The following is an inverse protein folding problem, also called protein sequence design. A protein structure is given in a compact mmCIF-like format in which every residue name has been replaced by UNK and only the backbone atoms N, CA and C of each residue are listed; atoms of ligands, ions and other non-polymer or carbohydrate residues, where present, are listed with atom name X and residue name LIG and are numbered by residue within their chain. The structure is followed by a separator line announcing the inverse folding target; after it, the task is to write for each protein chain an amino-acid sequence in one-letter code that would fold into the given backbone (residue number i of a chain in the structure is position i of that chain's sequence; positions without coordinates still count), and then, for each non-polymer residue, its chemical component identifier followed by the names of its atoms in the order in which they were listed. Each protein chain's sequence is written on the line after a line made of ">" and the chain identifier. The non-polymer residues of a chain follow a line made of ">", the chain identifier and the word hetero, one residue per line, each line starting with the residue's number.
data_IF_470133758417
#
_entry.id   IF_470133758417
#
_cell.length_a   1.000
_cell.length_b   1.000
_cell.length_c   1.000
_cell.angle_alpha   90.00
_cell.angle_beta   90.00
_cell.angle_gamma   90.00
#
_symmetry.space_group_name_H-M   'P 1'
#
loop_
_entity.id
_entity.type
_entity.pdbx_description
1 polymer ?
#
# COMPACT_ATOMS: atom_id res chain seq x y z
N UNK A 1 -7.58 -39.66 19.17
CA UNK A 1 -6.93 -39.40 18.08
C UNK A 1 -7.95 -38.46 16.98
N UNK A 2 -8.00 -37.18 16.70
CA UNK A 2 -8.74 -36.96 16.23
C UNK A 2 -7.51 -36.56 14.61
N UNK A 3 -8.12 -37.11 13.45
CA UNK A 3 -6.64 -36.56 12.47
C UNK A 3 -7.70 -35.55 11.51
N UNK A 4 -7.22 -33.78 12.29
CA UNK A 4 -7.62 -33.06 11.13
C UNK A 4 -7.03 -33.06 9.96
N UNK A 5 -7.58 -33.38 8.95
CA UNK A 5 -7.39 -33.68 7.45
C UNK A 5 -7.10 -32.01 6.93
N UNK A 6 -6.81 -31.04 7.03
CA UNK A 6 -6.32 -29.75 6.15
C UNK A 6 -6.52 -29.79 4.88
N UNK A 7 -7.58 -29.02 4.36
CA UNK A 7 -7.99 -29.02 2.78
C UNK A 7 -6.89 -27.63 3.01
N UNK A 8 -6.01 -27.61 2.19
CA UNK A 8 -5.37 -26.60 1.78
C UNK A 8 -6.12 -25.67 0.33
N UNK A 9 -6.09 -24.53 0.41
CA UNK A 9 -7.67 -23.97 -0.45
C UNK A 9 -5.96 -23.17 -1.50
N UNK A 10 -5.87 -24.04 -2.55
CA UNK A 10 -5.07 -23.34 -4.13
C UNK A 10 -5.79 -22.08 -4.45
N UNK A 11 -5.60 -20.77 -4.46
CA UNK A 11 -6.13 -19.50 -5.46
C UNK A 11 -5.85 -20.39 -6.65
N UNK A 12 -6.45 -21.04 -7.51
CA UNK A 12 -5.69 -21.10 -9.11
C UNK A 12 -7.04 -20.21 -9.58
N UNK A 13 -7.85 -19.78 -9.41
CA UNK A 13 -9.48 -18.79 -10.19
C UNK A 13 -9.61 -17.77 -9.90
N UNK A 14 -9.74 -16.90 -10.21
CA UNK A 14 -9.94 -15.75 -10.28
C UNK A 14 -11.94 -15.24 -10.35
N UNK A 15 -12.28 -16.67 -10.67
CA UNK A 15 -13.72 -16.31 -10.55
C UNK A 15 -14.91 -16.61 -9.00
N UNK A 16 -13.82 -16.72 -8.14
CA UNK A 16 -14.75 -16.98 -7.21
C UNK A 16 -15.14 -15.41 -6.58
N UNK A 17 -14.63 -14.01 -6.24
CA UNK A 17 -14.92 -13.05 -6.07
C UNK A 17 -16.25 -12.75 -6.28
N UNK A 18 -17.21 -13.19 -5.70
CA UNK A 18 -19.01 -12.80 -5.68
C UNK A 18 -19.05 -11.80 -4.23
N UNK A 19 -18.47 -10.64 -5.01
CA UNK A 19 -19.17 -9.30 -3.62
C UNK A 19 -17.93 -8.32 -3.52
N UNK A 20 -16.82 -7.70 -4.06
CA UNK A 20 -16.30 -7.23 -4.15
C UNK A 20 -15.62 -6.32 -5.38
N UNK A 21 -15.79 -5.48 -5.33
CA UNK A 21 -15.03 -4.52 -6.76
C UNK A 21 -14.14 -5.45 -7.31
N UNK A 22 -13.84 -5.36 -8.57
CA UNK A 22 -11.95 -5.54 -8.95
C UNK A 22 -11.19 -4.54 -8.27
N UNK A 23 -10.35 -5.24 -7.60
CA UNK A 23 -9.07 -4.23 -7.10
C UNK A 23 -8.40 -4.65 -7.46
N UNK A 24 -7.49 -3.10 -8.20
CA UNK A 24 -6.55 -3.09 -9.34
C UNK A 24 -5.43 -3.48 -8.56
N UNK A 25 -4.84 -4.69 -8.29
CA UNK A 25 -3.29 -4.45 -7.96
C UNK A 25 -2.24 -4.00 -8.32
N UNK A 26 -2.78 -3.43 -9.55
CA UNK A 26 -1.29 -3.16 -10.52
C UNK A 26 -1.47 -1.62 -9.25
N UNK A 27 -1.71 -1.04 -8.61
CA UNK A 27 -1.79 0.10 -8.19
C UNK A 27 -0.47 -0.49 -6.78
N UNK A 28 -0.72 -1.47 -5.84
CA UNK A 28 0.25 -1.96 -5.20
C UNK A 28 1.76 -2.61 -5.78
N UNK A 29 1.63 -2.47 -7.03
CA UNK A 29 3.05 -2.77 -7.57
C UNK A 29 3.38 -1.61 -7.80
N UNK A 30 2.76 -0.45 -8.29
CA UNK A 30 3.51 0.55 -8.86
C UNK A 30 3.82 1.06 -7.38
N UNK A 31 2.91 1.34 -6.33
CA UNK A 31 3.67 1.68 -5.19
C UNK A 31 5.10 1.31 -4.57
N UNK A 32 5.27 -0.05 -4.99
CA UNK A 32 6.65 -1.14 -4.40
C UNK A 32 7.27 -0.13 -5.00
N UNK A 33 6.95 -0.10 -7.01
CA UNK A 33 7.69 0.42 -7.37
C UNK A 33 8.45 1.78 -7.27
N UNK A 34 7.67 2.69 -6.71
CA UNK A 34 7.71 3.86 -6.53
C UNK A 34 8.68 4.49 -5.05
N UNK A 35 8.45 3.67 -4.32
CA UNK A 35 8.91 3.75 -2.90
C UNK A 35 10.66 2.84 -2.88
N UNK A 36 10.67 2.12 -3.96
CA UNK A 36 12.49 1.13 -4.22
C UNK A 36 12.94 2.42 -5.31
N UNK A 37 12.56 3.47 -6.23
CA UNK A 37 13.37 4.64 -6.92
C UNK A 37 13.63 5.67 -6.27
N UNK A 38 12.60 5.75 -5.49
CA UNK A 38 12.75 6.89 -4.45
C UNK A 38 14.03 6.50 -3.30
N UNK A 39 13.98 5.44 -2.98
CA UNK A 39 15.44 4.75 -2.67
C UNK A 39 16.41 4.53 -2.82
N UNK A 40 16.34 5.32 -4.75
CA UNK A 40 17.24 5.03 -4.84
C UNK A 40 18.41 3.50 -5.38
N UNK A 41 17.31 2.09 -4.95
CA UNK A 41 17.36 0.80 -5.44
C UNK A 41 16.60 0.43 -6.69
N UNK A 42 18.14 -0.68 -6.90
CA UNK A 42 18.10 -1.66 -7.83
C UNK A 42 16.67 -2.77 -7.72
N UNK A 43 16.05 -2.88 -8.59
CA UNK A 43 15.13 -4.15 -8.52
C UNK A 43 15.58 -5.46 -7.61
N UNK A 44 17.28 -5.41 -8.16
CA UNK A 44 17.84 -6.64 -7.38
C UNK A 44 18.39 -6.28 -6.05
N UNK A 45 18.09 -4.98 -5.63
CA UNK A 45 18.84 -4.28 -4.44
C UNK A 45 17.83 -4.64 -3.40
N UNK A 46 16.36 -4.50 -3.99
CA UNK A 46 15.45 -4.73 -3.27
C UNK A 46 15.17 -6.28 -3.00
N UNK A 47 15.28 -6.98 -3.88
CA UNK A 47 14.99 -8.72 -3.78
C UNK A 47 16.26 -9.19 -2.77
N UNK A 48 17.02 -8.75 -2.83
CA UNK A 48 18.11 -9.04 -2.03
C UNK A 48 17.53 -8.74 -0.55
N UNK A 49 17.23 -7.57 -0.25
CA UNK A 49 17.31 -7.26 1.14
C UNK A 49 15.53 -7.99 1.54
N UNK A 50 15.09 -8.35 0.59
CA UNK A 50 13.83 -8.73 1.13
C UNK A 50 13.44 -10.46 1.25
N UNK A 51 15.31 -10.64 0.60
CA UNK A 51 15.29 -12.42 0.63
C UNK A 51 14.12 -12.95 -0.26
N UNK A 52 14.27 -12.10 -1.81
CA UNK A 52 13.20 -12.57 -2.77
C UNK A 52 13.99 -12.21 -3.93
N UNK A 53 13.94 -13.08 -4.71
CA UNK A 53 14.05 -12.74 -6.94
C UNK A 53 13.93 -11.65 -7.38
N UNK A 54 14.93 -11.46 -7.85
CA UNK A 54 14.55 -10.04 -8.68
C UNK A 54 13.75 -9.86 -9.63
N UNK A 55 13.54 -11.26 -10.04
CA UNK A 55 12.59 -11.20 -11.33
C UNK A 55 11.32 -11.23 -10.61
N UNK A 56 11.13 -12.26 -9.55
CA UNK A 56 9.44 -11.69 -8.23
C UNK A 56 9.38 -10.73 -8.54
N UNK A 57 10.26 -9.40 -7.99
CA UNK A 57 10.25 -7.57 -7.48
C UNK A 57 9.70 -7.67 -8.66
N UNK A 58 10.34 -7.83 -9.92
CA UNK A 58 10.00 -7.56 -11.00
C UNK A 58 8.25 -7.92 -11.78
N UNK A 59 7.84 -8.90 -11.56
CA UNK A 59 6.51 -9.61 -11.84
C UNK A 59 5.58 -8.58 -10.82
N UNK A 60 6.21 -8.64 -9.77
CA UNK A 60 5.05 -7.73 -8.50
C UNK A 60 4.86 -6.38 -9.03
N UNK A 61 6.11 -5.89 -9.28
CA UNK A 61 6.10 -4.15 -9.56
C UNK A 61 5.15 -4.12 -10.77
N UNK A 62 5.34 -4.85 -11.74
CA UNK A 62 4.60 -5.18 -12.72
C UNK A 62 2.94 -5.22 -12.83
N UNK A 63 2.49 -5.93 -11.82
CA UNK A 63 1.22 -6.21 -11.39
C UNK A 63 1.21 -8.26 -11.82
N UNK A 64 1.83 -8.41 -12.36
CA UNK A 64 2.29 -9.73 -12.99
C UNK A 64 1.75 -11.20 -11.61
N UNK A 65 2.05 -10.79 -10.80
CA UNK A 65 2.18 -11.01 -9.58
C UNK A 65 1.81 -10.37 -8.68
N UNK A 66 0.93 -10.99 -8.07
CA UNK A 66 0.14 -10.49 -6.48
C UNK A 66 1.12 -11.15 -5.46
N UNK A 67 2.19 -10.55 -4.47
CA UNK A 67 2.56 -11.41 -3.19
C UNK A 67 1.99 -11.92 -2.39
N UNK A 68 2.32 -12.70 -2.00
CA UNK A 68 1.86 -13.79 -0.27
C UNK A 68 1.94 -11.98 0.62
N UNK A 69 1.21 -12.24 1.48
CA UNK A 69 1.32 -11.59 2.62
C UNK A 69 2.82 -11.74 3.38
N UNK A 70 3.22 -12.81 3.20
CA UNK A 70 4.66 -12.91 3.59
C UNK A 70 5.77 -12.36 2.98
N UNK A 71 5.53 -12.30 1.74
CA UNK A 71 6.44 -11.58 0.69
C UNK A 71 5.94 -9.92 0.61
N UNK A 72 4.96 -9.65 0.78
CA UNK A 72 4.75 -8.45 1.45
C UNK A 72 4.88 -7.21 2.48
N UNK A 73 4.78 -8.15 3.26
CA UNK A 73 5.76 -7.61 4.86
C UNK A 73 7.27 -8.33 4.37
N UNK A 74 7.66 -8.61 4.14
CA UNK A 74 8.88 -9.15 3.55
C UNK A 74 9.70 -7.48 2.75
N UNK A 75 8.97 -7.31 1.69
CA UNK A 75 9.03 -5.73 0.49
C UNK A 75 8.75 -4.91 1.37
N UNK A 76 7.80 -4.59 1.87
CA UNK A 76 7.62 -3.08 2.54
C UNK A 76 8.85 -2.93 3.73
N UNK A 77 9.22 -4.09 4.50
CA UNK A 77 10.27 -3.88 5.75
C UNK A 77 11.16 -3.99 4.97
N UNK A 78 11.78 -4.54 3.95
CA UNK A 78 13.21 -4.01 2.90
C UNK A 78 13.50 -2.55 2.40
N UNK A 79 11.70 -2.20 2.05
CA UNK A 79 11.91 -1.00 1.80
C UNK A 79 11.69 0.65 3.08
N UNK A 80 11.18 0.00 4.35
CA UNK A 80 11.30 0.98 5.29
C UNK A 80 9.87 1.50 4.90
N UNK A 81 9.21 1.33 4.52
CA UNK A 81 7.94 2.15 4.90
C UNK A 81 6.92 1.06 5.16
N UNK A 82 5.72 1.71 5.56
CA UNK A 82 4.51 0.88 5.98
C UNK A 82 3.46 0.63 5.04
N UNK A 83 2.78 -0.55 5.95
CA UNK A 83 2.03 -1.12 5.07
C UNK A 83 0.99 0.35 4.30
N UNK A 84 0.37 1.00 5.01
CA UNK A 84 -0.39 2.31 4.80
C UNK A 84 -0.31 2.80 3.61
N UNK A 85 1.33 3.28 3.48
CA UNK A 85 2.11 4.03 2.44
C UNK A 85 1.65 2.98 1.16
N UNK A 86 1.58 1.59 1.20
CA UNK A 86 1.69 0.62 -0.03
C UNK A 86 -0.12 0.59 -0.51
N UNK A 87 -0.75 0.72 0.58
CA UNK A 87 -2.29 0.46 0.08
C UNK A 87 -3.11 1.52 0.17
N UNK A 88 -2.18 2.47 0.03
CA UNK A 88 -3.38 3.62 0.48
C UNK A 88 -4.40 4.23 -0.77
N UNK A 89 -3.91 3.85 -1.93
CA UNK A 89 -5.03 3.95 -2.89
C UNK A 89 -5.66 2.65 -3.31
N UNK A 90 -5.68 1.77 -2.87
CA UNK A 90 -6.13 0.69 -3.02
C UNK A 90 -7.31 0.34 -1.63
N UNK A 91 -7.10 1.02 -0.60
CA UNK A 91 -7.93 0.95 0.13
C UNK A 91 -9.38 2.06 0.46
N UNK A 92 -10.20 1.65 0.21
CA UNK A 92 -11.41 2.54 0.56
C UNK A 92 -11.23 3.50 1.90
N UNK A 93 -10.98 2.67 2.69
CA UNK A 93 -10.92 3.31 4.27
C UNK A 93 -9.55 3.79 4.61
N UNK A 94 -8.88 4.19 3.99
CA UNK A 94 -7.59 4.67 4.52
C UNK A 94 -7.14 6.46 4.43
N UNK A 95 -8.13 6.61 3.61
CA UNK A 95 -8.30 8.25 3.70
C UNK A 95 -9.39 8.57 4.68
N UNK A 96 -10.69 7.87 5.16
CA UNK A 96 -11.20 8.44 6.09
C UNK A 96 -10.11 8.29 7.58
N UNK A 97 -9.44 7.52 7.58
CA UNK A 97 -8.89 7.63 9.07
C UNK A 97 -7.68 9.05 9.13
N UNK A 98 -6.94 9.20 8.18
CA UNK A 98 -5.97 10.18 7.68
C UNK A 98 -7.00 11.82 8.14
N UNK A 99 -8.09 11.74 7.35
CA UNK A 99 -8.72 12.94 7.75
C UNK A 99 -9.56 12.92 9.08
N UNK A 100 -9.65 12.00 9.38
CA UNK A 100 -10.28 11.93 11.05
C UNK A 100 -9.21 12.50 11.69
N UNK A 101 -7.72 12.45 11.78
CA UNK A 101 -6.52 12.17 12.62
C UNK A 101 -6.34 13.81 12.63
N UNK A 102 -6.39 14.35 10.61
CA UNK A 102 -5.84 15.74 10.41
C UNK A 102 -7.01 16.82 11.06
N UNK A 103 -8.53 16.34 11.40
CA UNK A 103 -9.81 17.07 11.68
C UNK A 103 -9.84 17.18 13.46
N UNK A 104 -9.12 16.04 14.16
CA UNK A 104 -8.75 16.23 15.46
C UNK A 104 -7.61 17.20 15.77
N UNK A 105 -6.29 16.77 15.13
CA UNK A 105 -5.30 18.20 14.90
C UNK A 105 -5.94 19.47 14.97
N UNK A 106 -6.49 19.97 13.68
CA UNK A 106 -6.93 20.92 13.13
C UNK A 106 -8.29 21.41 14.75
N UNK A 107 -9.01 20.57 15.11
CA UNK A 107 -9.58 20.62 16.08
C UNK A 107 -8.97 20.95 17.70
N UNK A 108 -7.73 21.02 17.69
CA UNK A 108 -6.82 20.94 18.99
C UNK A 108 -6.22 22.71 18.61
N UNK A 109 -5.96 23.16 17.47
CA UNK A 109 -5.34 24.28 17.03
C UNK A 109 -5.80 25.65 17.36
N UNK A 110 -5.29 26.44 17.70
CA UNK A 110 -5.87 28.18 17.77
C UNK A 110 -6.43 28.25 16.24
N UNK A 111 -7.63 29.25 16.50
CA UNK A 111 -8.51 29.60 15.34
C UNK A 111 -7.63 30.14 13.90
N UNK A 112 -6.83 31.04 14.48
CA UNK A 112 -5.54 31.30 13.98
C UNK A 112 -4.45 30.74 12.76
N UNK A 113 -4.21 29.94 13.38
CA UNK A 113 -3.25 28.57 12.52
C UNK A 113 -4.20 27.87 12.06
N UNK A 114 -5.75 27.12 12.24
CA UNK A 114 -6.47 26.81 11.50
C UNK A 114 -7.32 27.46 9.82
N UNK A 115 -6.83 28.48 10.28
CA UNK A 115 -7.22 29.75 9.17
C UNK A 115 -6.01 29.81 8.20
N UNK A 116 -4.89 29.58 8.79
CA UNK A 116 -3.48 29.78 8.01
C UNK A 116 -2.93 28.19 7.40
N UNK A 117 -3.95 27.07 7.67
CA UNK A 117 -3.74 25.96 7.11
C UNK A 117 -4.87 26.01 6.20
N UNK A 118 -6.26 26.05 6.19
CA UNK A 118 -6.88 26.40 5.18
C UNK A 118 -6.51 26.59 4.31
N UNK A 119 -6.37 28.63 4.60
CA UNK A 119 -5.61 29.31 3.31
C UNK A 119 -4.66 28.76 2.23
N UNK A 120 -3.69 28.03 3.00
CA UNK A 120 -2.74 27.12 2.30
C UNK A 120 -3.06 25.99 1.31
N UNK A 121 -3.96 25.10 2.10
CA UNK A 121 -5.10 23.95 1.19
C UNK A 121 -5.68 24.48 0.10
N UNK A 122 -6.42 25.38 0.17
CA UNK A 122 -7.45 26.20 -0.91
C UNK A 122 -6.35 26.44 -1.77
N UNK A 123 -5.32 27.41 -1.62
CA UNK A 123 -4.10 27.97 -2.44
C UNK A 123 -4.01 26.73 -3.55
N UNK A 124 -3.62 25.88 -2.77
CA UNK A 124 -2.87 24.29 -3.01
C UNK A 124 -3.88 23.28 -4.31
N UNK A 125 -5.29 23.54 -3.82
CA UNK A 125 -6.36 23.01 -4.42
C UNK A 125 -6.94 24.20 -6.09
N UNK A 126 -6.52 25.58 -5.53
CA UNK A 126 -6.43 26.27 -6.69
C UNK A 126 -6.08 25.89 -7.76
N UNK A 127 -4.38 25.83 -7.32
CA UNK A 127 -3.12 25.33 -8.27
C UNK A 127 -3.21 23.83 -8.75
N UNK A 128 -4.08 22.98 -8.26
CA UNK A 128 -3.92 21.27 -8.79
C UNK A 128 -4.83 21.41 -9.74
#
# INVERSE_FOLDING_TARGET
>A
MYRSTLKTYTISDSSTLIGGGEVQYNSIGTNIRKFRTEKKLRQEDLAERAGLSANYIGMVERGEKIPSLESFISIVNALGVSADMVLHDVLETGYEVKSSLLNDKLRNLSKHDREKIFAVIETMIKHS
#
